data_IF_078621824821
#
_entry.id   IF_078621824821
#
_cell.length_a   1.000
_cell.length_b   1.000
_cell.length_c   1.000
_cell.angle_alpha   90.00
_cell.angle_beta   90.00
_cell.angle_gamma   90.00
#
_symmetry.space_group_name_H-M   'P 1'
#
loop_
_entity.id
_entity.type
_entity.pdbx_description
1 polymer ?
#
# COMPACT_ATOMS: atom_id res chain seq x y z
N UNK A 1 -4.74 -11.84 6.64
CA UNK A 1 -3.87 -10.59 6.70
C UNK A 1 -4.12 -10.20 5.70
N UNK A 2 -4.79 -8.71 5.42
CA UNK A 2 -4.84 -7.91 4.05
C UNK A 2 -3.80 -6.99 4.02
N UNK A 3 -3.51 -6.63 2.70
CA UNK A 3 -2.55 -5.50 2.55
C UNK A 3 -3.14 -4.64 1.87
N UNK A 4 -3.80 -3.38 1.66
CA UNK A 4 -3.90 -2.24 0.94
C UNK A 4 -2.85 -0.88 0.81
N UNK A 5 -2.57 -0.39 -0.33
CA UNK A 5 -2.14 0.54 -0.65
C UNK A 5 -2.76 1.76 -0.99
N UNK A 6 -3.26 2.94 -0.23
CA UNK A 6 -3.65 3.64 -0.83
C UNK A 6 -3.15 5.25 -1.35
N UNK A 7 -3.47 5.54 -2.74
CA UNK A 7 -2.66 6.51 -2.77
C UNK A 7 -3.46 7.76 -2.91
N UNK A 8 -3.83 8.76 -2.50
CA UNK A 8 -4.65 9.74 -2.39
C UNK A 8 -4.06 11.34 -2.52
N UNK A 9 -4.58 11.85 -3.27
CA UNK A 9 -4.10 13.26 -3.65
C UNK A 9 -4.10 14.05 -2.99
N UNK A 10 -4.50 13.95 -1.47
CA UNK A 10 -4.66 15.50 -0.53
C UNK A 10 -3.44 14.38 0.95
N UNK A 11 -2.72 13.50 0.32
CA UNK A 11 -1.85 12.82 1.12
C UNK A 11 -0.29 14.15 1.07
N UNK A 12 -0.11 14.59 1.97
CA UNK A 12 1.45 15.32 2.27
C UNK A 12 2.06 14.64 2.72
N UNK A 13 1.41 13.52 3.88
CA UNK A 13 2.74 12.48 4.48
C UNK A 13 2.51 11.22 4.86
N UNK A 14 3.10 10.55 4.20
CA UNK A 14 2.95 8.86 4.21
C UNK A 14 2.52 8.56 5.74
N UNK A 15 1.31 7.24 6.02
CA UNK A 15 0.79 6.67 7.03
C UNK A 15 0.92 5.34 6.70
N UNK A 16 0.90 4.92 8.19
CA UNK A 16 0.69 3.38 7.92
C UNK A 16 -0.07 3.06 9.22
N UNK A 17 -1.25 2.04 9.04
CA UNK A 17 -1.98 1.91 9.85
C UNK A 17 -2.27 0.09 9.70
N UNK A 18 -1.20 -0.21 10.91
CA UNK A 18 -1.02 -2.18 10.99
C UNK A 18 -2.25 -2.48 12.42
N UNK A 19 -2.80 -3.14 11.53
CA UNK A 19 -4.01 -4.25 12.84
C UNK A 19 -3.50 -5.62 12.45
N UNK A 20 -4.21 -6.12 13.15
CA UNK A 20 -4.11 -7.93 13.50
C UNK A 20 -4.14 -8.25 12.13
N UNK A 21 -5.33 -7.75 11.39
CA UNK A 21 -5.57 -8.69 10.06
C UNK A 21 -5.95 -7.64 9.57
N UNK A 22 -5.15 -6.13 8.85
CA UNK A 22 -4.88 -5.21 7.75
C UNK A 22 -3.73 -4.38 8.33
N UNK A 23 -3.07 -4.14 6.80
CA UNK A 23 -1.97 -3.37 6.53
C UNK A 23 -2.57 -1.86 5.58
N UNK A 24 -2.02 -0.87 5.80
CA UNK A 24 -2.55 0.26 5.27
C UNK A 24 -1.83 1.31 5.18
N UNK A 25 -1.16 1.27 3.93
CA UNK A 25 -0.04 2.15 4.09
C UNK A 25 -0.42 3.20 3.21
N UNK A 26 -0.91 4.44 3.24
CA UNK A 26 -1.66 5.68 3.06
C UNK A 26 -0.50 6.62 2.05
N UNK A 27 -0.20 6.67 0.82
CA UNK A 27 0.34 7.58 0.07
C UNK A 27 -0.07 8.88 -0.38
N UNK A 28 0.90 9.88 -0.55
CA UNK A 28 0.39 11.01 -1.64
C UNK A 28 1.01 10.51 -3.55
N UNK A 29 0.81 11.12 -4.49
CA UNK A 29 0.73 11.00 -5.81
C UNK A 29 2.45 11.58 -5.99
N UNK A 30 2.98 12.58 -4.67
CA UNK A 30 4.15 12.88 -5.24
C UNK A 30 5.43 11.86 -4.10
N UNK A 31 4.99 10.96 -3.55
CA UNK A 31 5.63 10.37 -2.89
C UNK A 31 6.31 8.82 -3.24
N UNK A 32 7.20 8.08 -3.48
CA UNK A 32 7.42 7.68 -4.29
C UNK A 32 8.19 5.94 -3.27
N UNK A 33 7.92 4.66 -3.91
CA UNK A 33 8.18 3.67 -2.81
C UNK A 33 9.29 3.85 -1.94
N UNK A 34 10.67 4.45 -1.70
CA UNK A 34 11.48 4.74 -1.35
C UNK A 34 10.88 5.19 0.78
N UNK A 35 9.97 6.22 0.10
CA UNK A 35 9.34 7.52 1.23
C UNK A 35 8.37 6.12 2.33
N UNK A 36 7.71 4.72 1.23
CA UNK A 36 7.39 3.65 1.83
C UNK A 36 7.99 2.75 2.40
N UNK A 37 8.93 2.80 2.60
CA UNK A 37 10.08 2.01 2.90
C UNK A 37 10.77 2.19 4.45
N UNK A 38 10.87 3.47 4.18
CA UNK A 38 11.48 4.67 5.62
C UNK A 38 10.70 4.95 6.45
N UNK A 39 8.99 4.54 5.93
CA UNK A 39 7.97 4.50 6.89
C UNK A 39 7.68 3.37 7.50
N UNK A 40 7.74 2.25 6.90
CA UNK A 40 7.65 0.76 6.92
C UNK A 40 8.61 0.13 7.04
N UNK A 41 9.94 0.16 7.33
CA UNK A 41 11.13 -0.62 7.49
C UNK A 41 11.00 -1.03 9.30
N UNK A 42 10.87 -0.08 9.94
CA UNK A 42 10.95 -0.61 11.55
C UNK A 42 9.30 -1.33 12.22
N UNK A 43 8.58 -1.43 10.86
CA UNK A 43 6.90 -1.84 11.52
C UNK A 43 6.80 -3.31 10.86
N UNK A 44 6.88 -3.14 9.62
CA UNK A 44 6.79 -4.23 8.70
C UNK A 44 7.62 -5.36 8.68
N UNK A 45 7.54 -6.51 8.14
CA UNK A 45 8.29 -7.69 7.81
C UNK A 45 8.77 -7.99 6.64
N UNK A 46 9.82 -8.72 6.06
CA UNK A 46 10.67 -8.23 4.73
C UNK A 46 8.55 -9.12 3.81
N UNK A 47 8.14 -9.97 4.35
CA UNK A 47 7.43 -10.52 3.64
C UNK A 47 6.08 -9.09 3.18
N UNK A 48 5.66 -8.78 4.24
CA UNK A 48 4.42 -7.74 4.24
C UNK A 48 5.12 -6.60 3.17
N UNK A 49 7.04 -6.07 3.39
CA UNK A 49 7.06 -5.49 2.40
C UNK A 49 7.23 -6.06 1.14
N UNK A 50 7.75 -6.86 0.59
CA UNK A 50 7.89 -7.85 -0.47
C UNK A 50 6.17 -7.72 -1.11
N UNK A 51 5.21 -7.99 -0.47
CA UNK A 51 3.76 -7.36 -0.60
C UNK A 51 3.48 -6.15 -1.22
N UNK A 52 4.11 -5.27 -0.64
CA UNK A 52 3.79 -3.93 -0.64
C UNK A 52 4.13 -3.58 -1.99
N UNK A 53 5.68 -3.75 -2.29
CA UNK A 53 6.29 -3.98 -3.54
C UNK A 53 5.39 -4.33 -4.81
N UNK A 54 5.08 -5.41 -4.43
CA UNK A 54 4.01 -6.16 -6.05
C UNK A 54 3.00 -5.34 -5.87
N UNK A 55 1.90 -4.64 -5.16
CA UNK A 55 0.97 -3.77 -4.44
C UNK A 55 1.39 -2.34 -5.84
N UNK A 56 2.61 -2.08 -5.63
CA UNK A 56 3.57 -0.67 -6.11
C UNK A 56 3.42 -1.05 -8.10
N UNK A 57 4.51 -2.02 -8.27
CA UNK A 57 5.33 -2.03 -9.31
C UNK A 57 5.22 -3.54 -9.76
N UNK A 58 4.31 -4.16 -9.85
CA UNK A 58 4.09 -5.45 -10.34
C UNK A 58 2.85 -5.55 -11.39
N UNK A 59 3.07 -5.38 -12.52
CA UNK A 59 2.01 -5.25 -13.75
C UNK A 59 1.72 -7.03 -13.75
N UNK A 60 2.41 -7.76 -13.70
CA UNK A 60 1.97 -8.97 -13.74
C UNK A 60 1.21 -9.34 -12.01
N UNK A 61 1.35 -8.94 -11.41
CA UNK A 61 0.58 -9.10 -9.51
C UNK A 61 -0.60 -9.07 -9.83
N UNK A 62 -1.65 -10.10 -9.43
CA UNK A 62 -3.11 -9.52 -9.48
C UNK A 62 -3.90 -8.66 -8.31
N UNK A 63 -4.01 -6.97 -9.18
CA UNK A 63 -3.88 -6.24 -8.33
C UNK A 63 -5.77 -6.22 -8.61
N UNK A 64 -6.18 -5.13 -7.74
CA UNK A 64 -7.87 -4.46 -7.70
C UNK A 64 -7.53 -3.10 -7.13
N UNK A 65 -8.28 -2.01 -7.94
CA UNK A 65 -8.26 -1.08 -8.11
C UNK A 65 -9.40 -0.18 -7.79
N UNK A 66 -9.70 0.24 -6.30
CA UNK A 66 -10.95 0.52 -5.52
C UNK A 66 -10.82 2.48 -5.34
N UNK A 67 -11.63 3.15 -6.81
CA UNK A 67 -11.71 4.07 -6.12
C UNK A 67 -12.99 5.10 -4.81
N UNK A 68 -12.51 5.38 -4.00
CA UNK A 68 -12.82 5.94 -2.93
C UNK A 68 -13.14 7.40 -2.68
N UNK A 69 -13.35 8.54 -3.22
CA UNK A 69 -13.17 9.71 -3.59
C UNK A 69 -11.71 10.57 -3.98
N UNK A 70 -10.87 11.10 -3.25
CA UNK A 70 -9.75 11.51 -3.99
C UNK A 70 -8.62 10.08 -3.49
N UNK A 71 -9.32 9.15 -3.15
CA UNK A 71 -7.88 8.11 -2.61
C UNK A 71 -8.70 6.67 -4.07
N UNK A 72 -7.12 6.31 -4.43
CA UNK A 72 -7.01 5.07 -5.02
C UNK A 72 -6.62 4.17 -4.07
N UNK A 73 -7.37 3.05 -3.46
CA UNK A 73 -6.75 1.86 -2.88
C UNK A 73 -6.63 0.23 -3.84
N UNK A 74 -5.46 0.07 -4.05
CA UNK A 74 -4.91 -0.51 -4.78
C UNK A 74 -4.61 -2.27 -3.35
N UNK A 75 -5.29 -3.22 -3.68
CA UNK A 75 -5.10 -4.56 -2.73
C UNK A 75 -4.71 -5.38 -4.09
N UNK A 76 -4.25 -6.85 -3.34
CA UNK A 76 -4.36 -7.79 -4.14
C UNK A 76 -5.41 -8.25 -4.53
N UNK A 77 -5.73 -9.05 -5.70
CA UNK A 77 -6.55 -9.65 -5.64
C UNK A 77 -6.56 -10.88 -4.91
N UNK A 78 -7.92 -11.29 -4.41
CA UNK A 78 -8.03 -12.54 -3.73
C UNK A 78 -8.36 -13.53 -5.06
N UNK A 79 -7.35 -14.25 -5.20
CA UNK A 79 -7.32 -15.61 -6.06
C UNK A 79 -8.34 -16.60 -5.90
N UNK A 80 -9.69 -16.23 -5.58
CA UNK A 80 -10.89 -17.53 -5.63
C UNK A 80 -10.96 -18.18 -6.62
#
# INVERSE_FOLDING_TARGET
MRIELVVNDDCLIPDLQKSSDLIRVTIGINHDFDDVLDLCGGDLSNDELAHLHKLWSDDEFPRTFKREGASLIITARDAQ
#
